data_IF_867260196256
#
_entry.id   IF_867260196256
#
_cell.length_a   1.000
_cell.length_b   1.000
_cell.length_c   1.000
_cell.angle_alpha   90.00
_cell.angle_beta   90.00
_cell.angle_gamma   90.00
#
_symmetry.space_group_name_H-M   'P 1'
#
loop_
_entity.id
_entity.type
_entity.pdbx_description
1 polymer ?
#
# COMPACT_ATOMS: atom_id res chain seq x y z
N UNK A 1 -20.46 -10.98 2.80
CA UNK A 1 -19.03 -10.77 1.40
C UNK A 1 -18.01 -11.84 1.70
N UNK A 2 -18.54 -13.52 1.37
CA UNK A 2 -17.50 -14.43 1.47
C UNK A 2 -16.02 -14.43 0.71
N UNK A 3 -14.90 -14.34 1.32
CA UNK A 3 -13.71 -14.29 0.69
C UNK A 3 -13.06 -15.85 0.42
N UNK A 4 -12.96 -15.97 -0.58
CA UNK A 4 -12.17 -17.20 -0.85
C UNK A 4 -10.41 -17.15 -1.01
N UNK A 5 -9.48 -18.50 -0.58
CA UNK A 5 -8.41 -18.68 -0.49
C UNK A 5 -8.03 -17.91 -1.84
N UNK A 6 -8.01 -18.06 -2.87
CA UNK A 6 -7.90 -17.57 -4.17
C UNK A 6 -7.94 -15.72 -4.59
N UNK A 7 -9.11 -15.61 -3.59
CA UNK A 7 -8.97 -13.73 -3.55
C UNK A 7 -7.83 -13.62 -2.61
N UNK A 8 -7.84 -14.56 -1.10
CA UNK A 8 -6.77 -13.83 -0.60
C UNK A 8 -5.06 -13.52 -1.15
N UNK A 9 -5.07 -15.27 -1.77
CA UNK A 9 -3.53 -15.01 -2.32
C UNK A 9 -2.89 -13.83 -3.45
N UNK A 10 -4.76 -13.48 -4.15
CA UNK A 10 -4.48 -12.71 -5.13
C UNK A 10 -4.14 -11.33 -4.61
N UNK A 11 -5.03 -10.84 -3.20
CA UNK A 11 -4.65 -9.78 -2.30
C UNK A 11 -2.85 -9.77 -1.85
N UNK A 12 -2.87 -10.83 -1.10
CA UNK A 12 -1.53 -11.07 -0.80
C UNK A 12 -0.02 -10.74 -2.33
N UNK A 13 -0.47 -11.48 -3.07
CA UNK A 13 0.29 -11.45 -4.19
C UNK A 13 0.69 -9.38 -4.48
N UNK A 14 -0.48 -8.70 -4.59
CA UNK A 14 -0.62 -7.43 -4.82
C UNK A 14 -0.10 -6.79 -3.80
N UNK A 15 -0.57 -6.96 -2.68
CA UNK A 15 0.97 -6.55 -1.07
C UNK A 15 1.97 -6.94 -1.25
N UNK A 16 2.58 -7.79 -2.18
CA UNK A 16 4.03 -8.85 -2.33
C UNK A 16 4.20 -8.80 -0.65
N UNK A 17 2.78 -10.02 0.16
CA UNK A 17 3.18 -10.84 1.28
C UNK A 17 2.99 -12.12 0.53
N UNK A 18 3.71 -12.72 1.41
CA UNK A 18 4.05 -14.06 1.23
C UNK A 18 3.92 -14.83 2.80
N UNK A 19 2.16 -15.34 2.82
CA UNK A 19 1.12 -16.12 3.38
C UNK A 19 1.98 -17.70 3.70
N UNK A 20 2.01 -17.91 5.21
CA UNK A 20 2.26 -19.38 5.33
C UNK A 20 1.14 -20.39 5.70
N UNK A 21 1.13 -21.47 5.16
CA UNK A 21 0.06 -22.15 5.15
C UNK A 21 -0.77 -22.35 6.47
N UNK A 22 -0.17 -22.39 7.74
CA UNK A 22 -0.48 -22.07 9.09
C UNK A 22 -1.56 -20.81 9.43
N UNK A 23 -0.96 -20.14 8.74
CA UNK A 23 -1.60 -18.63 8.47
C UNK A 23 -3.18 -18.18 7.71
N UNK A 24 -2.74 -18.90 6.89
CA UNK A 24 -4.00 -18.99 5.99
C UNK A 24 -5.70 -18.71 6.29
N UNK A 25 -5.96 -19.89 7.36
CA UNK A 25 -6.98 -19.80 7.77
C UNK A 25 -7.60 -18.85 8.53
N UNK A 26 -6.76 -18.35 9.26
CA UNK A 26 -6.72 -17.54 10.27
C UNK A 26 -7.22 -16.31 9.49
N UNK A 27 -6.41 -15.87 8.98
CA UNK A 27 -5.96 -14.92 8.01
C UNK A 27 -7.85 -14.74 7.34
N UNK A 28 -8.53 -15.77 6.50
CA UNK A 28 -9.44 -16.20 5.94
C UNK A 28 -10.68 -15.75 6.88
N UNK A 29 -10.46 -16.16 7.76
CA UNK A 29 -11.49 -15.88 8.72
C UNK A 29 -11.58 -14.29 9.48
N UNK A 30 -10.93 -13.81 9.97
CA UNK A 30 -10.26 -12.27 10.05
C UNK A 30 -10.51 -11.41 8.89
N UNK A 31 -10.63 -11.66 7.62
CA UNK A 31 -10.50 -10.89 6.82
C UNK A 31 -12.15 -10.88 6.54
N UNK A 32 -12.92 -11.75 6.41
CA UNK A 32 -14.10 -12.12 6.19
C UNK A 32 -15.21 -11.49 7.16
N UNK A 33 -14.46 -11.49 8.66
CA UNK A 33 -15.33 -10.83 9.58
C UNK A 33 -14.98 -9.21 9.37
N UNK A 34 -13.72 -8.63 8.89
CA UNK A 34 -13.77 -7.29 8.93
C UNK A 34 -14.51 -6.72 7.46
N UNK A 35 -14.61 -7.22 6.78
CA UNK A 35 -15.45 -7.41 5.71
C UNK A 35 -16.80 -7.34 5.69
N UNK A 36 -17.23 -8.15 6.99
CA UNK A 36 -18.25 -7.92 7.30
C UNK A 36 -18.88 -6.69 8.29
N UNK A 37 -18.08 -6.21 9.18
CA UNK A 37 -17.94 -4.72 9.90
C UNK A 37 -18.08 -3.86 9.04
N UNK A 38 -17.21 -4.11 7.96
CA UNK A 38 -17.36 -2.80 6.91
C UNK A 38 -18.78 -2.90 6.08
N UNK A 39 -19.37 -3.48 5.68
CA UNK A 39 -20.54 -3.89 5.65
C UNK A 39 -21.86 -2.98 6.87
N UNK A 40 -21.70 -2.42 7.71
CA UNK A 40 -22.32 -1.50 8.08
C UNK A 40 -22.20 -0.55 7.55
N UNK A 41 -21.57 0.10 7.09
CA UNK A 41 -21.84 1.08 6.28
C UNK A 41 -22.93 1.19 4.92
N UNK A 42 -23.28 -0.24 4.60
CA UNK A 42 -24.18 -0.46 3.16
C UNK A 42 -25.53 0.16 4.21
N UNK A 43 -25.88 0.35 4.98
CA UNK A 43 -27.13 0.98 5.65
C UNK A 43 -27.62 2.24 6.04
N UNK A 44 -26.36 2.75 5.52
CA UNK A 44 -26.60 4.69 5.16
C UNK A 44 -26.80 4.75 3.70
N UNK A 45 -28.00 5.56 3.40
CA UNK A 45 -27.91 5.92 2.36
C UNK A 45 -27.25 7.31 2.07
N UNK A 46 -26.33 7.20 1.22
CA UNK A 46 -25.43 7.93 0.31
C UNK A 46 -25.26 8.93 -0.52
N UNK A 47 -26.41 8.33 -1.07
CA UNK A 47 -27.46 8.98 -2.69
C UNK A 47 -27.43 10.63 -2.36
N UNK A 48 -26.38 11.40 -3.67
CA UNK A 48 -26.06 12.54 -3.68
C UNK A 48 -24.94 13.28 -2.43
N UNK A 49 -24.54 12.39 -1.89
CA UNK A 49 -23.42 12.93 -1.04
C UNK A 49 -22.15 12.62 -1.44
N UNK A 50 -21.47 13.64 -1.93
CA UNK A 50 -20.10 13.95 -2.63
C UNK A 50 -19.10 13.28 -1.24
N UNK A 51 -18.00 12.79 -1.99
CA UNK A 51 -17.17 11.73 -1.35
C UNK A 51 -15.88 13.00 -0.57
N UNK A 52 -15.42 12.61 0.25
CA UNK A 52 -14.92 13.75 1.25
C UNK A 52 -12.91 12.78 0.88
N UNK A 53 -12.98 13.73 -0.28
CA UNK A 53 -11.42 13.52 -0.41
C UNK A 53 -10.05 14.06 0.53
N UNK A 54 -9.75 15.09 0.60
CA UNK A 54 -9.08 16.38 1.46
C UNK A 54 -9.62 17.12 2.47
N UNK A 55 -9.27 17.13 3.68
CA UNK A 55 -10.09 17.89 4.47
C UNK A 55 -9.49 19.33 4.47
N UNK A 56 -8.56 19.75 3.72
CA UNK A 56 -8.23 21.22 3.15
C UNK A 56 -8.42 21.68 1.58
N UNK A 57 -9.03 22.40 1.94
CA UNK A 57 -9.23 23.51 0.32
C UNK A 57 -8.09 23.88 -0.70
N UNK A 58 -7.05 23.60 -0.35
CA UNK A 58 -5.75 23.70 -1.28
C UNK A 58 -6.15 23.65 -2.57
N UNK A 59 -6.04 24.22 -3.32
CA UNK A 59 -6.51 23.98 -5.16
C UNK A 59 -5.21 24.69 -5.97
N UNK A 60 -4.02 23.76 -6.49
CA UNK A 60 -2.81 24.11 -7.29
C UNK A 60 -1.91 24.76 -6.31
N UNK A 61 -1.88 23.81 -5.49
CA UNK A 61 0.06 24.38 -5.17
C UNK A 61 0.93 23.62 -5.54
N UNK A 62 1.69 24.86 -6.42
CA UNK A 62 2.94 24.40 -7.21
C UNK A 62 3.93 24.66 -6.56
N UNK A 63 4.93 23.67 -6.84
CA UNK A 63 6.28 24.09 -6.39
C UNK A 63 7.46 24.62 -7.36
N UNK A 64 7.70 25.76 -6.93
CA UNK A 64 8.93 26.30 -8.08
C UNK A 64 9.36 25.46 -8.79
N UNK A 65 10.00 26.14 -9.78
CA UNK A 65 10.93 25.51 -10.42
C UNK A 65 12.56 25.84 -10.52
N UNK A 66 12.98 25.16 -9.49
CA UNK A 66 14.13 25.61 -8.96
C UNK A 66 14.91 24.27 -8.57
N UNK A 67 16.35 23.89 -9.49
CA UNK A 67 16.74 22.91 -8.98
C UNK A 67 17.65 22.89 -7.44
N UNK A 68 17.44 22.00 -6.72
CA UNK A 68 17.68 22.19 -5.78
C UNK A 68 18.46 20.33 -5.02
N UNK A 69 19.67 20.91 -4.22
CA UNK A 69 20.23 19.17 -4.01
C UNK A 69 19.63 19.20 -2.61
N UNK A 70 19.42 17.47 -2.44
CA UNK A 70 18.56 17.66 -1.18
C UNK A 70 19.12 16.71 -0.33
N UNK A 71 19.87 15.89 -0.96
CA UNK A 71 21.20 14.78 -0.07
C UNK A 71 22.40 14.57 -0.40
N UNK A 72 23.25 14.54 -0.17
CA UNK A 72 24.29 13.81 -0.67
C UNK A 72 24.50 11.98 -0.86
N UNK A 73 25.00 11.50 -2.00
CA UNK A 73 24.62 10.16 -2.15
C UNK A 73 24.79 9.68 -0.88
N UNK A 74 26.82 9.79 0.12
CA UNK A 74 26.41 9.04 0.91
C UNK A 74 24.85 8.99 2.08
N UNK A 75 24.41 10.21 2.33
CA UNK A 75 23.09 10.35 3.02
C UNK A 75 21.78 9.24 2.82
N UNK A 76 21.94 9.55 1.12
CA UNK A 76 20.74 8.62 0.06
C UNK A 76 21.21 6.89 0.43
N UNK A 77 22.39 6.43 0.80
CA UNK A 77 23.17 5.69 0.86
C UNK A 77 22.94 5.08 2.34
N UNK A 78 22.65 5.90 3.28
CA UNK A 78 23.12 5.59 4.93
C UNK A 78 22.18 4.42 5.12
N UNK A 79 20.99 3.77 4.89
CA UNK A 79 19.95 3.06 5.08
C UNK A 79 19.66 1.97 3.95
N UNK A 80 20.58 1.86 3.04
CA UNK A 80 20.76 0.51 2.35
C UNK A 80 21.03 -0.65 2.63
N UNK A 81 19.65 -1.35 2.39
CA UNK A 81 20.40 -2.80 2.79
C UNK A 81 21.44 -3.06 2.59
N UNK A 82 21.48 -3.41 1.51
CA UNK A 82 22.56 -3.66 0.82
C UNK A 82 22.84 -3.14 -0.58
N UNK A 83 24.29 -1.87 -0.64
CA UNK A 83 24.95 -1.30 -1.53
C UNK A 83 26.04 -1.93 -2.24
N UNK A 84 26.42 -0.90 -3.89
CA UNK A 84 27.60 -1.21 -4.66
C UNK A 84 28.19 -0.51 -4.51
N UNK A 85 29.16 0.29 -3.64
CA UNK A 85 29.68 1.48 -4.11
C UNK A 85 28.94 2.64 -4.07
N UNK A 86 27.97 2.99 -4.95
CA UNK A 86 27.49 4.30 -5.41
C UNK A 86 26.09 3.81 -5.41
N UNK A 87 25.84 2.44 -5.56
CA UNK A 87 24.57 1.90 -6.09
C UNK A 87 23.23 0.94 -5.22
N UNK A 88 21.97 0.88 -4.90
CA UNK A 88 21.50 0.26 -4.57
C UNK A 88 21.71 -1.43 -5.20
N UNK A 89 21.90 -2.16 -4.55
CA UNK A 89 21.90 -3.94 -4.56
C UNK A 89 20.96 -4.57 -4.71
N UNK A 90 20.14 -4.67 -5.52
CA UNK A 90 18.83 -5.68 -5.61
C UNK A 90 18.96 -6.89 -6.82
N UNK A 91 18.31 -7.94 -5.95
CA UNK A 91 18.11 -9.20 -7.14
C UNK A 91 17.98 -8.65 -8.56
N UNK A 92 18.52 -8.97 -9.88
CA UNK A 92 18.28 -8.71 -11.37
C UNK A 92 16.34 -9.53 -11.47
N UNK A 93 15.88 -8.30 -11.91
CA UNK A 93 14.71 -8.25 -12.40
C UNK A 93 14.66 -9.37 -13.41
N UNK A 94 14.35 -10.74 -13.50
CA UNK A 94 14.12 -11.54 -14.40
C UNK A 94 13.13 -11.32 -15.14
N UNK A 95 12.45 -11.53 -16.59
CA UNK A 95 11.35 -11.71 -16.77
C UNK A 95 11.18 -13.39 -16.93
#
# INVERSE_FOLDING_TARGET
MQVDKKTLHQVAHLARLNIKPEEETQLLNDMSEILTWVGKLDELDTEGVEPLTHMTEEVNVFRKDKAEISMSQEQALKNAAVKDSKFFKVPKVLK
#
